data_IF_277301338501
#
_entry.id   IF_277301338501
#
_cell.length_a   1.000
_cell.length_b   1.000
_cell.length_c   1.000
_cell.angle_alpha   90.00
_cell.angle_beta   90.00
_cell.angle_gamma   90.00
#
_symmetry.space_group_name_H-M   'P 1'
#
loop_
_entity.id
_entity.type
_entity.pdbx_description
1 polymer ?
#
# COMPACT_ATOMS: atom_id res chain seq x y z
N UNK A 1 2.23 5.00 -17.83
CA UNK A 1 1.67 4.52 -19.22
C UNK A 1 1.40 5.80 -20.44
N UNK A 2 0.52 6.61 -20.12
CA UNK A 2 0.29 7.56 -21.30
C UNK A 2 1.68 7.59 -21.95
N UNK A 3 2.62 8.24 -21.29
CA UNK A 3 3.98 8.91 -22.27
C UNK A 3 4.99 7.86 -22.52
N UNK A 4 4.80 6.62 -21.39
CA UNK A 4 5.47 5.64 -21.93
C UNK A 4 4.81 4.51 -22.99
N UNK A 5 3.78 5.06 -23.80
CA UNK A 5 2.57 4.17 -24.66
C UNK A 5 2.81 5.35 -25.99
N UNK A 6 3.28 6.40 -25.46
CA UNK A 6 2.78 7.61 -26.76
C UNK A 6 0.94 7.97 -26.41
N UNK A 7 0.51 7.79 -25.64
CA UNK A 7 -0.84 7.86 -25.74
C UNK A 7 -1.10 9.18 -25.75
N UNK A 8 -2.52 10.04 -26.78
CA UNK A 8 -2.95 10.97 -25.83
C UNK A 8 -4.02 11.79 -25.22
N UNK A 9 -4.23 12.64 -24.94
CA UNK A 9 -5.65 12.77 -23.89
C UNK A 9 -6.29 12.18 -24.02
N UNK A 10 -7.00 12.49 -25.41
CA UNK A 10 -7.96 11.74 -25.60
C UNK A 10 -8.57 10.17 -25.93
N UNK A 11 -7.69 9.82 -25.57
CA UNK A 11 -7.45 8.25 -25.38
C UNK A 11 -7.46 7.83 -24.45
N UNK A 12 -7.57 8.73 -22.98
CA UNK A 12 -7.76 8.36 -21.64
C UNK A 12 -9.18 9.23 -20.95
N UNK A 13 -9.71 8.56 -20.39
CA UNK A 13 -11.09 8.63 -19.42
C UNK A 13 -11.01 8.14 -18.41
N UNK A 14 -10.93 9.38 -17.55
CA UNK A 14 -10.84 9.49 -16.58
C UNK A 14 -12.40 9.83 -15.60
N UNK A 15 -12.85 9.03 -14.68
CA UNK A 15 -13.78 9.31 -13.78
C UNK A 15 -13.22 8.93 -12.54
N UNK A 16 -13.39 10.41 -11.83
CA UNK A 16 -12.80 10.65 -10.58
C UNK A 16 -13.65 10.88 -9.31
N UNK A 17 -13.46 11.11 -8.30
CA UNK A 17 -14.60 10.96 -6.78
C UNK A 17 -16.03 10.11 -6.64
N UNK A 18 -15.34 8.90 -7.40
CA UNK A 18 -16.47 7.89 -7.85
C UNK A 18 -16.97 6.96 -6.31
N UNK A 19 -17.74 7.22 -5.50
CA UNK A 19 -17.87 6.19 -4.43
C UNK A 19 -17.94 4.82 -4.28
N UNK A 20 -16.52 4.35 -3.44
CA UNK A 20 -16.39 2.80 -3.48
C UNK A 20 -17.83 2.29 -2.38
N UNK A 21 -18.41 2.84 -1.80
CA UNK A 21 -19.48 2.42 -1.23
C UNK A 21 -21.17 2.42 -2.25
N UNK A 22 -20.93 2.80 -3.52
CA UNK A 22 -21.86 2.98 -4.20
C UNK A 22 -21.45 2.34 -5.63
N UNK A 23 -22.20 1.31 -5.34
CA UNK A 23 -22.49 0.27 -6.63
C UNK A 23 -22.98 0.78 -7.59
N UNK A 24 -23.97 1.10 -7.74
CA UNK A 24 -24.72 2.32 -8.52
C UNK A 24 -23.98 2.98 -9.42
N UNK A 25 -23.65 4.09 -8.59
CA UNK A 25 -22.25 5.25 -9.22
C UNK A 25 -21.69 4.48 -9.56
N UNK A 26 -20.57 3.40 -9.22
CA UNK A 26 -19.41 2.46 -10.01
C UNK A 26 -19.46 1.80 -11.15
N UNK A 27 -20.76 1.32 -11.15
CA UNK A 27 -21.57 0.77 -12.54
C UNK A 27 -22.09 1.75 -13.78
N UNK A 28 -22.51 3.05 -13.01
CA UNK A 28 -22.46 4.09 -14.45
C UNK A 28 -21.31 4.84 -14.63
N UNK A 29 -20.14 5.11 -13.77
CA UNK A 29 -18.63 5.24 -14.15
C UNK A 29 -18.06 4.44 -15.12
N UNK A 30 -18.22 3.22 -15.04
CA UNK A 30 -17.87 2.43 -16.24
C UNK A 30 -18.44 2.25 -17.22
N UNK A 31 -19.78 2.19 -17.31
CA UNK A 31 -20.61 2.33 -18.61
C UNK A 31 -20.24 3.56 -19.68
N UNK A 32 -20.29 4.62 -18.70
CA UNK A 32 -19.77 6.06 -19.27
C UNK A 32 -18.49 5.79 -20.10
N UNK A 33 -17.41 5.49 -19.07
CA UNK A 33 -15.94 4.62 -19.77
C UNK A 33 -16.38 3.84 -21.52
N UNK A 34 -17.00 2.89 -21.08
CA UNK A 34 -17.88 2.21 -22.17
C UNK A 34 -18.00 2.77 -23.54
N UNK A 35 -19.14 3.71 -23.11
CA UNK A 35 -19.67 4.68 -23.79
C UNK A 35 -18.58 5.62 -24.56
N UNK A 36 -17.80 5.98 -23.61
CA UNK A 36 -16.53 7.12 -24.81
C UNK A 36 -15.51 5.79 -25.26
N UNK A 37 -15.51 4.57 -25.26
CA UNK A 37 -14.69 4.01 -26.32
C UNK A 37 -13.51 3.60 -25.80
N UNK A 38 -13.69 3.14 -24.61
CA UNK A 38 -12.55 2.18 -23.82
C UNK A 38 -12.56 1.07 -23.74
N UNK A 39 -11.03 0.44 -24.66
CA UNK A 39 -11.06 -0.85 -24.64
C UNK A 39 -10.18 -1.77 -23.31
N UNK A 40 -10.05 -1.03 -22.64
CA UNK A 40 -9.72 -1.19 -21.00
C UNK A 40 -9.84 -0.07 -19.90
N UNK A 41 -10.50 -1.06 -19.15
CA UNK A 41 -11.45 0.09 -17.54
C UNK A 41 -10.42 -0.47 -16.27
N UNK A 42 -9.59 0.46 -15.75
CA UNK A 42 -9.07 0.38 -14.24
C UNK A 42 -9.71 0.29 -13.39
N UNK A 43 -10.57 -0.67 -12.65
CA UNK A 43 -11.12 -0.01 -11.91
C UNK A 43 -10.61 0.30 -9.78
N UNK A 44 -9.99 1.21 -9.96
CA UNK A 44 -8.57 1.43 -8.92
C UNK A 44 -8.74 1.61 -7.09
N UNK A 45 -10.39 0.65 -6.91
CA UNK A 45 -10.38 1.04 -5.18
C UNK A 45 -11.51 -0.57 -5.06
N UNK A 46 -10.99 -1.09 -3.98
CA UNK A 46 -11.21 -2.65 -3.41
C UNK A 46 -13.10 -2.26 -3.91
N UNK A 47 -14.10 -1.18 -3.32
CA UNK A 47 -15.21 -1.34 -3.30
C UNK A 47 -15.83 -1.52 -4.46
N UNK A 48 -14.93 -2.02 -5.87
CA UNK A 48 -15.31 -1.27 -7.23
C UNK A 48 -15.70 -2.68 -8.01
N UNK A 49 -15.04 -3.94 -7.18
CA UNK A 49 -15.13 -5.46 -7.43
C UNK A 49 -15.79 -6.21 -7.83
N UNK A 50 -17.38 -5.92 -7.38
CA UNK A 50 -18.84 -6.76 -7.79
C UNK A 50 -19.28 -6.29 -8.76
N UNK A 51 -19.09 -4.68 -9.01
CA UNK A 51 -19.73 -3.54 -9.79
C UNK A 51 -19.05 -4.43 -11.02
N UNK A 52 -17.53 -4.19 -11.03
CA UNK A 52 -16.80 -4.54 -12.15
C UNK A 52 -17.08 -6.16 -12.72
N UNK A 53 -16.86 -6.98 -11.59
CA UNK A 53 -17.27 -8.77 -12.28
C UNK A 53 -18.26 -8.38 -12.86
N UNK A 54 -19.34 -7.93 -12.59
CA UNK A 54 -21.09 -8.45 -13.05
C UNK A 54 -20.44 -6.98 -14.91
N UNK A 55 -20.21 -5.91 -15.05
CA UNK A 55 -19.63 -5.27 -15.95
C UNK A 55 -19.11 -6.01 -16.66
N UNK A 56 -17.76 -6.73 -16.52
CA UNK A 56 -17.11 -8.26 -17.49
C UNK A 56 -17.79 -9.09 -17.84
N UNK A 57 -19.00 -9.40 -17.34
CA UNK A 57 -19.55 -10.43 -18.16
C UNK A 57 -20.66 -9.74 -18.97
N UNK A 58 -21.26 -8.35 -18.81
CA UNK A 58 -22.05 -7.96 -19.96
C UNK A 58 -21.01 -7.13 -20.96
N UNK A 59 -19.94 -7.27 -21.08
CA UNK A 59 -19.21 -6.55 -22.13
C UNK A 59 -17.59 -7.40 -22.26
N UNK A 60 -18.25 -8.49 -23.31
CA UNK A 60 -16.99 -9.65 -22.98
C UNK A 60 -16.05 -8.84 -24.09
N UNK A 61 -16.12 -7.40 -24.80
CA UNK A 61 -15.09 -6.90 -25.85
C UNK A 61 -14.74 -5.89 -25.24
N UNK A 62 -14.52 -6.07 -24.05
CA UNK A 62 -14.12 -4.61 -22.91
C UNK A 62 -13.18 -5.82 -21.72
N UNK A 63 -12.12 -5.41 -21.84
CA UNK A 63 -11.21 -5.21 -20.64
C UNK A 63 -11.31 -4.75 -19.57
N UNK A 64 -11.16 -5.34 -18.33
CA UNK A 64 -11.43 -4.99 -17.01
C UNK A 64 -10.06 -5.55 -16.39
N UNK A 65 -9.56 -4.51 -15.73
CA UNK A 65 -8.44 -5.20 -14.05
C UNK A 65 -8.68 -4.19 -12.85
N UNK A 66 -9.35 -4.66 -12.12
CA UNK A 66 -9.61 -4.12 -11.06
C UNK A 66 -8.09 -4.43 -10.02
N UNK A 67 -8.49 -3.13 -9.13
CA UNK A 67 -7.25 -3.36 -8.03
C UNK A 67 -7.69 -3.63 -6.53
N UNK A 68 -6.92 -4.32 -6.19
CA UNK A 68 -6.66 -4.33 -4.28
C UNK A 68 -8.00 -5.88 -4.08
N UNK A 69 -8.57 -6.19 -5.34
CA UNK A 69 -9.77 -7.20 -4.50
C UNK A 69 -8.97 -8.74 -4.89
N UNK A 70 -10.42 -9.59 -5.40
CA UNK A 70 -9.64 -11.03 -5.64
C UNK A 70 -10.25 -12.05 -6.44
N UNK A 71 -11.45 -10.95 -7.34
CA UNK A 71 -12.60 -11.50 -8.33
C UNK A 71 -11.60 -11.80 -9.65
N UNK A 72 -11.69 -12.30 -10.33
CA UNK A 72 -11.33 -12.63 -12.22
C UNK A 72 -11.68 -13.44 -12.31
N UNK A 73 -12.13 -13.71 -14.11
CA UNK A 73 -12.73 -14.57 -14.92
C UNK A 73 -12.10 -15.13 -15.82
N UNK A 74 -10.68 -14.85 -15.61
CA UNK A 74 -9.26 -15.31 -16.86
C UNK A 74 -9.20 -15.03 -18.27
N UNK A 75 -10.85 -13.55 -18.02
CA UNK A 75 -10.20 -13.71 -19.96
C UNK A 75 -10.89 -12.50 -19.73
N UNK A 76 -11.43 -11.51 -20.20
CA UNK A 76 -11.55 -9.80 -19.87
C UNK A 76 -11.48 -9.48 -18.44
N UNK A 77 -11.08 -10.41 -17.41
CA UNK A 77 -11.80 -9.15 -16.46
C UNK A 77 -10.41 -9.97 -15.35
N UNK A 78 -9.13 -9.18 -14.98
CA UNK A 78 -8.33 -9.55 -13.70
C UNK A 78 -8.16 -8.74 -12.52
N UNK A 79 -7.54 -9.53 -11.71
CA UNK A 79 -7.26 -8.33 -10.49
C UNK A 79 -5.47 -8.22 -10.61
N UNK A 80 -5.71 -6.79 -10.13
CA UNK A 80 -3.91 -6.38 -10.04
C UNK A 80 -4.17 -5.93 -8.35
N UNK A 81 -2.68 -6.61 -7.88
CA UNK A 81 -2.36 -5.81 -6.78
C UNK A 81 -0.39 -5.48 -6.72
N UNK A 82 -0.13 -5.29 -5.82
CA UNK A 82 1.42 -5.35 -4.93
C UNK A 82 2.00 -5.80 -4.09
N UNK A 83 2.81 -5.60 -3.87
CA UNK A 83 3.49 -6.32 -2.93
C UNK A 83 4.06 -5.01 -1.94
N UNK A 84 3.58 -3.73 -1.92
CA UNK A 84 3.39 -2.90 -0.93
C UNK A 84 4.53 -3.00 0.55
N UNK A 85 3.75 -4.38 1.28
CA UNK A 85 4.58 -4.98 1.70
C UNK A 85 5.87 -4.80 1.68
N UNK A 86 6.76 -4.74 0.96
CA UNK A 86 8.21 -4.78 0.65
C UNK A 86 8.80 -3.07 1.00
N UNK A 87 7.99 -2.49 0.42
CA UNK A 87 8.45 -1.20 0.96
C UNK A 87 7.71 -0.55 1.86
N UNK A 88 7.16 -1.24 2.63
CA UNK A 88 6.76 -0.92 4.44
C UNK A 88 7.85 -1.62 5.27
N UNK A 89 8.22 -2.58 5.02
CA UNK A 89 9.46 -3.36 5.56
C UNK A 89 10.53 -2.24 5.58
N UNK A 90 10.89 -1.73 4.47
CA UNK A 90 11.85 -1.11 4.43
C UNK A 90 11.75 0.72 5.15
N UNK A 91 10.09 0.97 4.88
CA UNK A 91 10.41 2.40 5.69
C UNK A 91 10.19 2.01 7.11
N UNK A 92 9.79 0.65 7.92
CA UNK A 92 9.85 0.32 8.92
C UNK A 92 11.10 0.63 9.27
N UNK A 93 12.23 -0.18 8.69
CA UNK A 93 13.51 0.21 8.90
C UNK A 93 13.99 1.92 9.24
N UNK A 94 13.65 2.62 8.09
CA UNK A 94 13.95 4.41 8.29
C UNK A 94 12.68 4.20 9.76
N UNK A 95 12.10 4.44 10.23
CA UNK A 95 11.52 4.85 11.19
C UNK A 95 11.89 4.23 12.70
N UNK A 96 12.48 3.12 12.66
CA UNK A 96 12.74 2.27 13.91
C UNK A 96 14.72 3.23 13.99
N UNK A 97 15.05 3.11 12.94
CA UNK A 97 16.49 3.60 13.29
C UNK A 97 16.74 5.84 13.47
N UNK A 98 15.25 6.10 13.20
CA UNK A 98 15.40 7.28 13.55
C UNK A 98 14.29 7.71 14.85
N UNK A 99 13.40 6.94 15.32
CA UNK A 99 12.83 7.19 16.89
C UNK A 99 13.72 7.08 17.65
N UNK A 100 13.16 8.12 18.60
CA UNK A 100 14.16 8.70 20.18
C UNK A 100 13.51 8.03 20.99
N UNK A 101 12.00 7.60 21.03
CA UNK A 101 11.12 7.33 22.32
C UNK A 101 10.60 6.24 21.83
N UNK A 102 11.29 5.26 21.22
CA UNK A 102 10.81 3.86 20.86
C UNK A 102 9.02 3.31 20.91
N UNK A 103 8.54 4.75 20.23
CA UNK A 103 6.79 5.00 20.44
C UNK A 103 6.39 5.63 18.63
N UNK A 104 6.47 4.57 17.93
CA UNK A 104 6.06 5.06 16.31
C UNK A 104 4.00 4.98 16.40
N UNK A 105 3.62 6.00 15.65
CA UNK A 105 2.18 5.90 15.45
C UNK A 105 2.03 5.46 13.88
N UNK A 106 0.89 4.87 13.74
CA UNK A 106 0.26 4.09 12.25
C UNK A 106 -1.18 4.38 12.54
N UNK A 107 -1.68 5.56 11.60
CA UNK A 107 -2.83 5.59 11.21
C UNK A 107 -3.21 4.84 9.91
N UNK A 108 -4.48 4.03 10.89
CA UNK A 108 -5.08 3.00 9.90
C UNK A 108 -6.78 3.17 8.98
N UNK A 109 -6.40 2.77 8.06
CA UNK A 109 -8.13 2.68 7.30
C UNK A 109 -8.36 1.45 7.80
N UNK A 110 -8.31 0.59 7.55
CA UNK A 110 -9.23 -0.29 8.79
C UNK A 110 -8.32 -1.33 9.63
N UNK A 111 -9.35 -1.97 10.52
CA UNK A 111 -8.82 -2.92 11.35
C UNK A 111 -8.48 -4.68 10.92
N UNK A 112 -8.07 -5.05 11.61
CA UNK A 112 -7.35 -6.77 11.31
C UNK A 112 -8.65 -7.80 10.28
N UNK A 113 -10.10 -7.28 10.05
CA UNK A 113 -10.64 -7.17 9.03
C UNK A 113 -9.88 -7.25 7.59
N UNK A 114 -8.91 -6.48 7.82
CA UNK A 114 -8.04 -6.21 6.13
C UNK A 114 -6.67 -6.63 5.99
N UNK A 115 -6.73 -7.39 5.14
CA UNK A 115 -5.10 -8.08 4.93
C UNK A 115 -4.20 -7.26 4.44
N UNK A 116 -4.96 -6.32 3.54
CA UNK A 116 -4.21 -5.07 2.92
C UNK A 116 -3.20 -4.10 3.65
N UNK A 117 -4.26 -3.87 5.14
CA UNK A 117 -3.68 -2.50 6.04
C UNK A 117 -2.99 -3.58 6.95
N UNK A 118 -3.63 -4.41 7.25
CA UNK A 118 -2.73 -5.15 8.42
C UNK A 118 -1.39 -6.14 8.17
N UNK A 119 -1.15 -6.32 7.24
CA UNK A 119 -0.08 -6.53 6.44
C UNK A 119 0.72 -5.56 6.11
N UNK A 120 0.49 -4.46 5.67
CA UNK A 120 1.11 -3.39 6.01
C UNK A 120 2.03 -3.09 6.91
N UNK A 121 0.98 -2.91 8.02
CA UNK A 121 1.56 -3.17 9.40
C UNK A 121 2.54 -3.64 10.01
N UNK A 122 2.46 -4.73 9.79
CA UNK A 122 2.79 -5.59 10.33
C UNK A 122 4.44 -5.81 9.31
N UNK A 123 4.24 -5.73 8.09
CA UNK A 123 5.69 -5.51 7.68
C UNK A 123 6.54 -4.37 8.43
N UNK A 124 5.38 -2.80 8.29
CA UNK A 124 6.49 -2.44 8.77
C UNK A 124 6.75 -2.16 9.90
N UNK A 125 6.07 -3.52 10.83
CA UNK A 125 6.55 -3.26 12.38
C UNK A 125 7.92 -4.25 12.66
N UNK A 126 7.57 -5.30 11.66
CA UNK A 126 8.84 -6.10 11.42
C UNK A 126 10.32 -5.21 10.89
N UNK A 127 10.12 -4.52 10.04
CA UNK A 127 11.34 -3.33 9.30
C UNK A 127 12.14 -2.93 10.73
N UNK A 128 10.93 -2.41 11.38
CA UNK A 128 10.98 -1.57 12.91
C UNK A 128 12.00 -2.54 13.52
N UNK A 129 11.20 -3.81 14.00
CA UNK A 129 11.80 -4.85 14.79
C UNK A 129 13.61 -5.24 14.29
N UNK A 130 13.91 -5.24 13.60
CA UNK A 130 14.76 -5.79 12.36
C UNK A 130 16.20 -4.56 13.16
N UNK A 131 16.14 -3.93 13.73
CA UNK A 131 17.13 -2.85 13.46
C UNK A 131 16.83 -1.75 14.99
N UNK A 132 15.50 -2.45 15.88
CA UNK A 132 14.98 -1.46 16.99
C UNK A 132 13.73 -2.38 17.46
N UNK A 133 14.16 -3.63 18.47
CA UNK A 133 13.51 -4.59 18.78
C UNK A 133 12.39 -4.18 20.24
N UNK A 134 13.15 -3.23 20.63
CA UNK A 134 12.23 -2.29 21.78
C UNK A 134 11.21 -1.21 21.56
N UNK A 135 11.28 -0.88 20.13
CA UNK A 135 10.53 -0.04 19.47
C UNK A 135 8.56 -0.63 19.48
N UNK A 136 7.88 -0.17 19.75
CA UNK A 136 6.18 -0.63 19.32
C UNK A 136 5.82 0.69 18.30
N UNK A 137 4.59 0.07 17.90
CA UNK A 137 3.92 0.69 16.71
C UNK A 137 2.56 0.75 17.43
N UNK A 138 1.91 1.94 18.08
CA UNK A 138 0.44 1.95 18.16
C UNK A 138 -0.73 2.54 17.19
N UNK A 139 -1.67 1.85 17.06
CA UNK A 139 -2.73 1.69 15.68
C UNK A 139 -3.28 2.62 16.12
N UNK A 140 -3.71 3.51 15.52
CA UNK A 140 -5.14 4.43 15.54
C UNK A 140 -6.24 3.95 14.23
N UNK A 141 -7.42 3.10 14.29
CA UNK A 141 -7.86 3.12 13.26
C UNK A 141 -9.11 4.15 12.79
N UNK A 142 -8.84 4.44 11.72
CA UNK A 142 -10.44 5.94 10.84
C UNK A 142 -11.64 4.55 10.50
N UNK A 143 -11.74 3.50 10.00
CA UNK A 143 -12.60 2.81 9.54
C UNK A 143 -13.05 3.47 8.02
N UNK A 144 -11.94 4.12 7.67
CA UNK A 144 -12.31 4.95 6.08
C UNK A 144 -10.53 5.02 5.56
N UNK A 145 -10.75 5.06 4.36
CA UNK A 145 -9.66 5.46 3.17
C UNK A 145 -8.90 6.31 3.40
N UNK A 146 -10.39 7.49 3.26
CA UNK A 146 -9.96 9.19 3.41
C UNK A 146 -11.22 9.38 4.01
N UNK A 147 -11.04 10.68 4.86
CA UNK A 147 -11.42 10.92 5.98
C UNK A 147 -10.42 12.06 6.66
N UNK A 148 -10.20 13.29 6.36
CA UNK A 148 -9.94 14.74 6.74
C UNK A 148 -9.78 14.50 8.43
N UNK A 149 -10.99 14.38 8.83
CA UNK A 149 -11.07 14.38 10.20
C UNK A 149 -11.11 13.97 11.18
N UNK A 150 -11.23 12.24 10.95
CA UNK A 150 -10.92 11.03 11.30
C UNK A 150 -9.03 10.75 11.66
N UNK A 151 -8.53 11.34 10.19
CA UNK A 151 -7.05 11.05 10.23
C UNK A 151 -6.15 12.07 10.99
N UNK A 152 -6.69 13.24 11.30
CA UNK A 152 -6.68 13.94 12.20
C UNK A 152 -6.44 13.76 13.24
N UNK A 153 -7.43 14.05 13.79
CA UNK A 153 -7.63 13.23 15.01
C UNK A 153 -6.88 11.86 15.58
N UNK A 154 -7.13 10.97 14.59
CA UNK A 154 -6.42 9.36 15.01
C UNK A 154 -4.21 10.03 14.93
N UNK A 155 -4.07 10.75 14.42
CA UNK A 155 -2.65 11.94 14.31
C UNK A 155 -2.42 12.11 15.71
N UNK A 156 -3.47 13.23 15.70
CA UNK A 156 -3.11 13.94 16.91
C UNK A 156 -3.31 12.67 18.59
N UNK A 157 -3.58 11.85 18.41
CA UNK A 157 -3.63 11.02 19.17
C UNK A 157 -2.69 9.77 19.61
N UNK A 158 -2.07 9.43 18.46
CA UNK A 158 -1.10 9.45 18.46
C UNK A 158 0.05 10.07 18.80
N UNK A 159 0.40 11.24 18.08
CA UNK A 159 1.18 12.36 18.44
C UNK A 159 1.60 12.95 20.23
N UNK A 160 -0.26 12.55 20.36
CA UNK A 160 0.25 13.10 22.44
C UNK A 160 -0.15 11.75 23.05
N UNK A 161 0.43 10.63 22.55
CA UNK A 161 0.94 9.48 23.32
C UNK A 161 2.63 9.85 23.46
N UNK A 162 3.02 10.59 23.07
CA UNK A 162 4.39 10.52 22.82
C UNK A 162 5.60 9.81 21.55
N UNK A 163 4.47 9.28 20.37
CA UNK A 163 4.92 8.90 19.14
C UNK A 163 5.73 9.89 18.91
N UNK A 164 6.76 9.67 17.94
CA UNK A 164 8.26 10.59 17.41
C UNK A 164 8.36 10.15 15.93
N UNK A 165 7.71 9.05 15.26
CA UNK A 165 7.50 9.10 14.24
C UNK A 165 6.56 8.21 14.01
N UNK A 166 5.45 9.09 12.74
CA UNK A 166 3.88 8.51 12.63
C UNK A 166 4.31 7.94 10.81
N UNK A 167 3.43 7.20 10.74
CA UNK A 167 3.28 6.24 9.73
C UNK A 167 1.39 6.29 9.28
N UNK A 168 1.50 5.77 7.56
CA UNK A 168 -0.15 5.64 7.66
C UNK A 168 -0.78 4.92 6.50
N UNK A 169 -1.84 4.27 6.49
CA UNK A 169 -2.30 3.28 5.53
C UNK A 169 -3.84 3.73 5.17
N UNK A 170 -3.76 4.88 4.96
CA UNK A 170 -5.11 6.47 4.48
C UNK A 170 -4.44 7.41 3.56
N UNK A 171 -5.82 8.04 3.02
CA UNK A 171 -5.22 9.19 1.89
C UNK A 171 -4.59 10.47 2.32
N UNK A 172 -5.18 10.96 3.10
CA UNK A 172 -4.48 12.68 3.42
C UNK A 172 -3.42 12.65 3.86
N UNK A 173 -2.81 14.19 3.82
CA UNK A 173 -1.61 14.59 4.23
C UNK A 173 -1.46 14.45 5.71
N UNK A 174 -2.41 14.61 6.35
CA UNK A 174 -2.43 14.78 7.66
C UNK A 174 -1.54 14.45 8.61
N UNK A 175 -1.35 13.45 8.92
CA UNK A 175 -0.39 13.00 9.44
C UNK A 175 0.96 13.60 9.38
N UNK A 176 1.63 13.53 8.13
CA UNK A 176 2.85 14.04 7.99
C UNK A 176 2.60 15.14 8.58
N UNK A 177 1.89 16.10 8.12
CA UNK A 177 1.84 17.73 8.56
C UNK A 177 1.68 17.96 9.93
N UNK A 178 1.05 17.19 10.40
CA UNK A 178 1.02 17.61 11.89
C UNK A 178 2.26 17.16 12.90
N UNK A 179 2.97 16.01 11.99
CA UNK A 179 3.79 15.53 12.89
C UNK A 179 5.37 16.72 12.52
N UNK A 180 5.10 17.35 11.59
CA UNK A 180 6.09 18.55 11.05
C UNK A 180 5.94 19.84 11.77
N UNK A 181 3.94 20.27 12.01
CA UNK A 181 3.89 20.67 13.61
C UNK A 181 4.59 20.62 14.92
N UNK A 182 4.45 19.48 15.21
CA UNK A 182 4.85 18.91 16.36
C UNK A 182 6.86 19.06 16.63
N UNK A 183 7.20 19.11 15.32
CA UNK A 183 8.59 18.42 15.37
C UNK A 183 9.23 17.27 15.39
N UNK A 184 8.03 16.57 14.93
CA UNK A 184 8.56 14.39 15.24
C UNK A 184 8.62 14.70 13.91
N UNK A 185 9.34 12.83 13.54
CA UNK A 185 9.13 12.53 12.00
C UNK A 185 7.80 12.15 11.44
N UNK A 186 8.10 12.08 10.11
CA UNK A 186 6.95 11.25 9.58
C UNK A 186 7.30 10.17 8.25
N UNK A 187 6.60 9.58 7.64
CA UNK A 187 6.37 7.90 6.85
C UNK A 187 5.42 8.78 5.66
N UNK A 188 5.66 9.11 3.87
CA UNK A 188 4.76 9.68 3.82
C UNK A 188 4.36 8.14 3.23
N UNK A 189 2.80 8.17 2.66
CA UNK A 189 2.18 6.98 1.51
C UNK A 189 1.49 7.72 0.19
N UNK A 190 1.26 6.69 -0.60
CA UNK A 190 1.25 6.48 -1.67
C UNK A 190 1.77 7.65 -2.64
N UNK A 191 2.27 8.63 -2.32
CA UNK A 191 2.99 9.61 -3.22
C UNK A 191 4.18 10.09 -2.07
N UNK A 192 5.14 11.01 -3.17
CA UNK A 192 6.01 11.60 -2.28
C UNK A 192 5.76 12.61 -1.13
N UNK A 193 5.79 12.38 -0.46
CA UNK A 193 5.05 13.66 0.20
C UNK A 193 6.09 14.16 1.39
N UNK A 194 7.16 14.43 0.89
CA UNK A 194 8.29 15.44 1.28
C UNK A 194 7.81 16.65 0.89
N UNK A 195 7.09 17.18 -0.41
CA UNK A 195 6.81 18.81 -0.32
C UNK A 195 5.70 19.23 0.73
N UNK A 196 5.25 18.03 1.25
CA UNK A 196 3.74 18.75 1.83
C UNK A 196 4.58 18.88 3.36
N UNK A 197 5.53 17.74 3.92
CA UNK A 197 6.14 17.81 5.63
C UNK A 197 7.41 17.56 4.88
N UNK A 198 8.32 18.59 4.19
CA UNK A 198 9.65 18.12 4.29
C UNK A 198 10.69 19.14 5.13
N UNK A 199 10.35 18.85 6.75
CA UNK A 199 11.17 18.96 8.16
C UNK A 199 11.12 17.87 8.49
N UNK A 200 9.93 17.02 8.53
CA UNK A 200 9.63 15.66 9.15
C UNK A 200 9.55 14.53 8.48
N UNK A 201 9.21 14.47 6.38
CA UNK A 201 8.86 13.43 5.76
C UNK A 201 10.35 12.24 5.90
N UNK A 202 10.62 11.76 6.52
CA UNK A 202 12.01 10.31 6.46
C UNK A 202 11.98 9.99 5.03
N UNK A 203 10.78 9.87 4.73
CA UNK A 203 10.75 9.08 2.91
C UNK A 203 9.09 8.76 3.17
N UNK A 204 8.85 8.08 1.67
CA UNK A 204 7.58 7.86 1.24
C UNK A 204 7.60 6.35 0.60
N UNK A 205 6.74 5.42 1.19
CA UNK A 205 6.32 4.30 0.30
C UNK A 205 5.41 4.75 -0.58
N UNK A 206 5.73 4.40 -2.04
CA UNK A 206 4.88 4.68 -3.56
C UNK A 206 5.01 3.51 -4.00
N UNK A 207 3.52 4.09 -4.81
CA UNK A 207 3.12 3.29 -5.98
C UNK A 207 3.29 3.73 -7.21
N UNK A 208 3.98 3.03 -7.51
CA UNK A 208 4.15 3.03 -9.38
C UNK A 208 3.38 2.40 -10.47
N UNK A 209 1.75 2.64 -10.37
CA UNK A 209 1.05 2.06 -10.97
C UNK A 209 1.47 1.85 -12.58
N UNK A 210 2.27 2.87 -13.16
CA UNK A 210 2.81 3.18 -14.38
C UNK A 210 3.44 1.90 -14.96
N UNK A 211 4.16 1.20 -13.78
CA UNK A 211 4.27 -0.05 -14.46
C UNK A 211 3.59 -1.01 -15.03
N UNK A 212 2.26 -1.43 -14.18
CA UNK A 212 1.19 -2.32 -14.26
C UNK A 212 0.64 -1.72 -15.28
N UNK A 213 -0.18 -0.59 -15.62
CA UNK A 213 -0.39 0.10 -16.67
C UNK A 213 -0.05 0.16 -18.08
N UNK A 214 0.88 0.33 -18.19
CA UNK A 214 1.97 0.26 -19.08
C UNK A 214 1.75 -1.37 -19.66
N UNK A 215 2.41 -2.28 -19.19
CA UNK A 215 2.12 -3.57 -18.95
C UNK A 215 0.77 -3.96 -19.99
N UNK A 216 -0.12 -4.03 -18.95
CA UNK A 216 -1.50 -4.48 -19.25
C UNK A 216 -1.57 -3.79 -20.59
N UNK A 217 -1.89 -2.80 -20.81
CA UNK A 217 -2.39 -1.78 -21.83
C UNK A 217 -1.20 -2.26 -23.16
N UNK A 218 0.11 -2.51 -23.05
CA UNK A 218 0.69 -3.33 -24.26
C UNK A 218 0.50 -4.57 -24.59
N UNK A 219 0.23 -5.33 -23.39
CA UNK A 219 -0.54 -6.73 -23.90
C UNK A 219 -1.38 -6.90 -24.72
N UNK A 220 -2.65 -5.81 -24.34
CA UNK A 220 -3.73 -5.62 -25.47
C UNK A 220 -3.21 -5.10 -26.87
N UNK A 221 -2.59 -4.45 -27.15
CA UNK A 221 -1.69 -3.65 -28.13
C UNK A 221 -1.19 -4.73 -28.79
N UNK A 222 -0.59 -5.58 -28.15
CA UNK A 222 0.90 -7.29 -28.76
C UNK A 222 -0.61 -8.23 -29.01
N UNK A 223 -2.15 -8.31 -28.55
CA UNK A 223 -2.61 -9.60 -28.30
C UNK A 223 -2.23 -10.52 -27.34
N UNK A 224 -1.54 -10.53 -26.39
CA UNK A 224 -0.92 -11.37 -25.39
C UNK A 224 -1.65 -11.66 -24.56
N UNK A 225 -2.52 -10.57 -24.11
CA UNK A 225 -3.36 -10.55 -22.58
C UNK A 225 -3.70 -11.73 -22.59
N UNK A 226 -4.04 -12.20 -21.47
CA UNK A 226 -4.41 -13.72 -20.67
C UNK A 226 -5.35 -14.01 -19.91
N UNK A 227 -5.58 -12.85 -19.04
CA UNK A 227 -6.46 -12.49 -17.82
C UNK A 227 -5.85 -13.28 -16.75
N UNK A 228 -4.29 -13.42 -16.58
CA UNK A 228 -4.26 -13.83 -15.59
C UNK A 228 -4.02 -12.23 -14.45
N UNK A 229 -3.97 -12.95 -13.00
CA UNK A 229 -3.99 -11.73 -11.78
C UNK A 229 -2.71 -11.11 -12.20
N UNK A 230 -1.89 -9.68 -11.78
CA UNK A 230 -1.09 -9.81 -11.45
C UNK A 230 -0.80 -9.11 -10.15
N UNK A 231 0.63 -9.67 -9.47
CA UNK A 231 0.87 -9.73 -7.93
C UNK A 231 2.65 -9.20 -8.02
N UNK A 232 2.49 -7.69 -8.47
CA UNK A 232 4.24 -6.83 -8.42
C UNK A 232 4.73 -6.84 -7.10
N UNK A 233 6.31 -6.37 -7.66
CA UNK A 233 6.84 -6.14 -5.87
C UNK A 233 7.67 -4.89 -6.45
N UNK A 234 8.55 -4.71 -5.90
CA UNK A 234 9.99 -3.83 -6.13
C UNK A 234 10.96 -4.40 -7.62
N UNK A 235 10.61 -5.50 -7.64
CA UNK A 235 11.31 -6.05 -8.95
C UNK A 235 10.92 -5.92 -10.46
N UNK A 236 9.23 -5.35 -10.39
CA UNK A 236 9.24 -4.68 -11.33
C UNK A 236 8.50 -3.01 -11.90
N UNK A 237 9.43 -2.84 -10.15
CA UNK A 237 8.99 -1.62 -10.08
C UNK A 237 7.67 -0.81 -9.99
N UNK A 238 6.56 -2.20 -9.16
CA UNK A 238 5.57 -1.09 -8.89
C UNK A 238 5.31 -0.83 -7.54
N UNK A 239 6.72 -0.90 -6.97
CA UNK A 239 6.75 -0.45 -5.15
C UNK A 239 7.76 0.02 -4.91
N UNK A 240 7.94 1.09 -4.22
CA UNK A 240 9.52 1.79 -3.75
C UNK A 240 9.20 2.63 -2.77
N UNK A 241 10.08 2.64 -1.76
CA UNK A 241 10.87 3.96 -0.99
C UNK A 241 11.03 4.60 -2.12
N UNK A 242 10.81 6.12 -1.71
CA UNK A 242 11.46 7.72 -2.35
C UNK A 242 12.69 7.73 -1.49
N UNK A 243 13.86 8.58 -2.28
CA UNK A 243 15.04 9.06 -1.60
C UNK A 243 14.47 9.41 -0.05
N UNK A 244 15.75 9.07 0.79
CA UNK A 244 15.91 9.45 2.21
C UNK A 244 16.08 10.64 2.49
N UNK A 245 15.04 11.36 3.34
CA UNK A 245 16.17 12.67 3.49
C UNK A 245 17.06 12.81 4.18
N UNK A 246 17.85 14.26 3.66
CA UNK A 246 19.32 14.15 4.36
C UNK A 246 19.45 14.01 5.84
N UNK A 247 18.44 14.68 6.76
CA UNK A 247 18.14 14.56 8.22
C UNK A 247 17.95 13.04 9.04
N UNK A 248 18.09 12.14 7.50
CA UNK A 248 17.83 10.69 8.47
C UNK A 248 19.34 10.13 9.51
N UNK A 249 18.84 9.67 10.22
CA UNK A 249 19.88 8.84 11.37
C UNK A 249 21.15 8.52 10.30
N UNK A 250 22.66 8.35 10.70
CA UNK A 250 23.57 7.94 10.28
C UNK A 250 23.34 6.40 10.14
N UNK A 251 23.70 5.75 8.77
CA UNK A 251 23.67 4.25 9.00
C UNK A 251 22.37 3.88 8.01
N UNK A 252 21.04 4.84 8.25
CA UNK A 252 20.04 4.60 7.72
C UNK A 252 19.61 3.90 6.51
N UNK A 253 20.22 4.30 5.70
CA UNK A 253 20.31 4.18 4.12
C UNK A 253 21.31 3.06 3.81
N UNK A 254 22.31 2.66 4.75
CA UNK A 254 23.04 1.88 4.05
C UNK A 254 22.20 0.50 4.66
N UNK A 255 21.40 0.11 5.39
CA UNK A 255 20.10 -1.03 6.31
C UNK A 255 19.28 -0.77 5.51
N UNK A 256 18.50 -0.05 4.96
CA UNK A 256 17.85 0.16 3.79
C UNK A 256 18.33 -0.51 2.30
N UNK A 257 19.60 -0.47 1.96
CA UNK A 257 20.08 -0.43 0.83
C UNK A 257 20.48 -2.18 0.99
N UNK A 258 21.26 -2.97 2.38
CA UNK A 258 21.37 -4.01 2.64
C UNK A 258 19.36 -4.92 2.48
N UNK A 259 18.62 -4.37 3.00
CA UNK A 259 17.23 -5.00 3.49
C UNK A 259 16.60 -5.22 1.68
N UNK A 260 16.73 -3.87 1.26
CA UNK A 260 16.32 -4.15 -0.52
C UNK A 260 16.87 -5.10 -1.50
N UNK A 261 18.37 -5.08 -1.21
CA UNK A 261 19.33 -6.13 -1.59
C UNK A 261 18.65 -7.34 -1.35
N UNK A 262 18.73 -7.69 -0.20
CA UNK A 262 17.98 -9.07 0.30
C UNK A 262 16.63 -9.53 0.02
N UNK A 263 15.73 -8.12 -0.28
CA UNK A 263 14.11 -8.47 -0.55
C UNK A 263 14.58 -8.88 -2.35
N UNK A 264 15.15 -8.24 -3.25
CA UNK A 264 15.60 -8.38 -4.64
C UNK A 264 15.98 -9.92 -4.73
N UNK A 265 16.79 -10.04 -3.72
CA UNK A 265 17.27 -11.71 -4.40
C UNK A 265 16.77 -12.05 -3.61
N UNK A 266 15.55 -12.63 -3.01
CA UNK A 266 14.58 -13.43 -2.38
C UNK A 266 15.55 -13.66 -1.11
N UNK A 267 16.40 -13.65 -0.34
CA UNK A 267 17.25 -13.97 0.75
C UNK A 267 16.43 -13.14 1.55
N UNK A 268 15.33 -12.21 1.56
CA UNK A 268 14.65 -11.91 2.99
C UNK A 268 12.89 -11.94 2.09
N UNK A 269 12.03 -12.29 2.51
CA UNK A 269 10.59 -12.50 2.21
C UNK A 269 9.45 -11.96 2.79
N UNK A 270 10.59 -10.51 4.06
CA UNK A 270 9.29 -9.81 4.93
C UNK A 270 9.16 -10.54 6.27
N UNK A 271 8.10 -11.33 5.69
CA UNK A 271 7.31 -12.63 6.43
C UNK A 271 7.75 -13.85 6.69
N UNK A 272 8.84 -13.67 6.90
CA UNK A 272 9.90 -15.03 6.87
C UNK A 272 9.59 -16.03 8.24
N UNK A 273 9.92 -17.07 8.25
CA UNK A 273 10.19 -17.82 9.48
C UNK A 273 8.44 -17.86 10.29
N UNK A 274 9.12 -18.08 11.35
CA UNK A 274 7.87 -18.39 13.19
C UNK A 274 7.96 -16.69 13.06
N UNK A 275 6.51 -16.34 13.02
CA UNK A 275 6.44 -14.96 13.29
C UNK A 275 5.31 -14.86 14.82
N UNK A 276 5.61 -13.72 15.90
CA UNK A 276 4.66 -14.26 16.75
C UNK A 276 4.37 -13.27 16.94
N UNK A 277 2.90 -13.27 17.36
CA UNK A 277 1.46 -12.25 17.14
C UNK A 277 1.59 -11.21 18.20
N UNK A 278 0.68 -10.79 18.54
CA UNK A 278 0.43 -9.62 19.96
C UNK A 278 -0.50 -10.53 20.67
N UNK A 279 -0.94 -11.48 20.05
CA UNK A 279 -1.61 -12.50 21.50
C UNK A 279 -1.02 -13.57 22.07
N UNK A 280 0.69 -13.44 20.97
CA UNK A 280 1.12 -14.38 21.66
C UNK A 280 1.05 -15.88 20.72
N UNK A 281 0.16 -15.94 20.10
CA UNK A 281 0.37 -17.48 19.06
C UNK A 281 1.63 -17.10 18.25
N UNK A 282 1.83 -18.02 16.94
CA UNK A 282 2.49 -18.32 15.97
C UNK A 282 2.21 -18.47 14.84
N UNK A 283 2.57 -17.29 13.59
CA UNK A 283 2.44 -17.87 12.34
C UNK A 283 3.49 -18.24 11.44
N UNK A 284 3.11 -19.17 10.08
CA UNK A 284 4.59 -19.31 9.43
C UNK A 284 5.42 -20.42 10.37
N UNK A 285 6.03 -21.16 9.37
CA UNK A 285 7.25 -22.43 9.30
C UNK A 285 8.99 -21.77 9.46
N UNK A 286 9.38 -22.56 9.73
CA UNK A 286 10.84 -21.87 10.09
C UNK A 286 11.16 -22.72 8.60
N UNK A 287 12.39 -21.54 8.17
CA UNK A 287 12.96 -21.75 6.99
C UNK A 287 11.87 -21.34 5.80
N UNK A 288 10.82 -20.78 5.91
CA UNK A 288 9.79 -20.61 4.76
C UNK A 288 9.04 -18.94 5.08
N UNK A 289 8.72 -18.42 3.59
CA UNK A 289 8.00 -17.45 3.68
C UNK A 289 6.52 -17.90 3.66
N UNK A 290 5.59 -16.89 3.99
CA UNK A 290 4.23 -16.83 3.63
C UNK A 290 3.66 -16.67 2.83
N UNK A 291 3.34 -17.83 1.79
CA UNK A 291 2.83 -17.76 0.41
C UNK A 291 1.83 -16.09 0.20
N UNK A 292 1.71 -15.77 -1.07
CA UNK A 292 1.15 -14.32 -1.18
C UNK A 292 -0.47 -14.38 -1.17
N UNK A 293 -1.11 -15.92 -1.46
CA UNK A 293 -2.13 -15.96 -0.96
C UNK A 293 -2.46 -15.76 0.93
N UNK A 294 -1.67 -16.21 1.69
CA UNK A 294 -2.09 -15.96 2.65
C UNK A 294 -1.11 -14.72 3.17
N UNK A 295 -0.53 -13.57 2.67
CA UNK A 295 -0.20 -12.28 2.74
C UNK A 295 -1.31 -11.26 1.81
N UNK A 296 -1.62 -11.61 1.15
CA UNK A 296 -3.56 -10.75 0.83
C UNK A 296 -4.52 -11.22 1.36
N UNK A 297 -4.33 -11.78 1.83
CA UNK A 297 -5.98 -12.61 2.64
C UNK A 297 -6.16 -13.12 3.80
N UNK A 298 -5.01 -13.53 4.61
CA UNK A 298 -4.77 -14.62 5.44
C UNK A 298 -4.11 -13.52 6.52
N UNK A 299 -3.77 -12.53 6.57
CA UNK A 299 -2.99 -12.24 7.74
C UNK A 299 -4.10 -11.03 8.15
N UNK A 300 -4.63 -11.07 9.11
CA UNK A 300 -5.65 -10.75 10.21
C UNK A 300 -5.30 -10.56 11.75
N UNK A 301 -3.79 -10.66 12.16
CA UNK A 301 -3.20 -10.47 13.18
C UNK A 301 -2.63 -9.44 12.82
N UNK A 302 -1.76 -9.55 14.14
CA UNK A 302 -0.61 -8.52 14.33
C UNK A 302 0.20 -8.92 15.09
N UNK A 303 1.38 -8.09 14.23
CA UNK A 303 3.02 -8.51 14.70
C UNK A 303 3.19 -8.13 16.85
N UNK A 304 4.13 -9.02 17.45
CA UNK A 304 3.91 -8.75 18.79
C UNK A 304 4.51 -7.27 19.00
N UNK A 305 4.99 -6.18 18.05
CA UNK A 305 5.37 -4.92 19.02
C UNK A 305 4.01 -4.21 18.25
N UNK A 306 3.14 -4.45 17.50
CA UNK A 306 1.73 -3.56 17.37
C UNK A 306 1.02 -3.66 18.44
N UNK A 307 0.11 -2.70 18.94
CA UNK A 307 -0.62 -2.32 19.93
C UNK A 307 -1.37 -1.25 19.21
N UNK A 308 -2.98 -1.74 19.28
CA UNK A 308 -4.18 -0.94 18.35
C UNK A 308 -4.63 -0.56 19.70
N UNK A 309 -4.70 1.08 19.41
CA UNK A 309 -5.29 1.85 20.69
C UNK A 309 -6.66 2.59 20.27
N UNK A 310 -7.64 2.38 21.53
CA UNK A 310 -8.90 2.73 21.48
C UNK A 310 -9.25 4.46 20.57
#
# INVERSE_FOLDING_TARGET
MQQNLGLSDDQIVRKINVSDSDEDATKQAIQECIDEGCNIIFATSWGYMEATAEMAEKYPDVYFSHGTGYMSNGRNFNNYFGRIYQARYLSGIVAGMNTTTNKIGYVAAMDNSNSEVTGGIDAFALGIYSVNPDAKVYVKVTNSWYDPEAEENAAKTLLDMDCDVIAQHCDTEYPQTLAQERGVYSIGYNSDMSKNAPEACLCSVIWNWSAYYTAAVQSLIDGTWDGSNYYGGMNENLVALTNLADFCAEGTQEKVDEAKEQILSGQNGVFDGVIETNTGETVGEAGKTLDDATITGGINWYFKTVNVVD
#
